data_IF_124990902365
#
_entry.id   IF_124990902365
#
_cell.length_a   1.000
_cell.length_b   1.000
_cell.length_c   1.000
_cell.angle_alpha   90.00
_cell.angle_beta   90.00
_cell.angle_gamma   90.00
#
_symmetry.space_group_name_H-M   'P 1'
#
loop_
_entity.id
_entity.type
_entity.pdbx_description
1 polymer ?
#
# COMPACT_ATOMS: atom_id res chain seq x y z
N UNK A 1 -44.82 -10.13 -8.31
CA UNK A 1 -43.23 -10.09 -8.40
C UNK A 1 -43.08 -9.53 -6.78
N UNK A 2 -42.26 -10.55 -5.98
CA UNK A 2 -41.97 -10.29 -4.87
C UNK A 2 -40.45 -10.16 -5.09
N UNK A 3 -39.97 -8.67 -5.13
CA UNK A 3 -38.98 -8.24 -5.01
C UNK A 3 -37.89 -8.65 -3.50
N UNK A 4 -37.01 -9.99 -3.94
CA UNK A 4 -36.49 -10.20 -2.79
C UNK A 4 -35.19 -8.92 -2.60
N UNK A 5 -35.56 -8.47 -1.64
CA UNK A 5 -34.65 -7.66 -0.87
C UNK A 5 -33.16 -7.81 -0.49
N UNK A 6 -32.10 -7.79 -1.48
CA UNK A 6 -30.70 -8.54 -1.37
C UNK A 6 -30.32 -8.02 0.33
N UNK A 7 -29.92 -9.01 1.42
CA UNK A 7 -30.06 -8.36 2.34
C UNK A 7 -28.25 -7.88 2.66
N UNK A 8 -27.57 -6.99 2.05
CA UNK A 8 -26.49 -6.90 2.31
C UNK A 8 -25.34 -7.61 2.92
N UNK A 9 -23.82 -7.88 2.71
CA UNK A 9 -23.31 -8.76 3.23
C UNK A 9 -22.48 -8.17 4.27
N UNK A 10 -21.85 -8.92 5.18
CA UNK A 10 -20.70 -7.94 6.18
C UNK A 10 -19.68 -7.22 5.65
N UNK A 11 -19.55 -7.72 4.80
CA UNK A 11 -18.20 -6.59 4.08
C UNK A 11 -19.11 -5.43 3.48
N UNK A 12 -20.14 -5.84 2.61
CA UNK A 12 -20.49 -4.40 2.11
C UNK A 12 -20.90 -3.34 3.09
N UNK A 13 -21.68 -3.52 4.00
CA UNK A 13 -21.86 -2.95 5.66
C UNK A 13 -20.68 -2.24 5.65
N UNK A 14 -20.09 -2.78 6.11
CA UNK A 14 -18.35 -2.78 7.00
C UNK A 14 -17.54 -1.19 5.91
N UNK A 15 -17.32 -1.84 4.87
CA UNK A 15 -16.82 -1.43 3.90
C UNK A 15 -17.37 0.11 3.75
N UNK A 16 -18.65 0.26 3.81
CA UNK A 16 -19.31 1.67 3.85
C UNK A 16 -18.92 2.35 4.73
N UNK A 17 -18.45 2.15 6.12
CA UNK A 17 -17.75 3.16 7.22
C UNK A 17 -16.82 3.99 6.52
N UNK A 18 -16.99 5.11 6.64
CA UNK A 18 -15.99 5.64 6.55
C UNK A 18 -14.92 6.03 7.56
N UNK A 19 -13.08 5.39 7.72
CA UNK A 19 -12.38 5.68 9.07
C UNK A 19 -11.43 6.14 8.87
N UNK A 20 -11.57 7.78 7.89
CA UNK A 20 -10.26 8.48 7.54
C UNK A 20 -10.13 9.29 8.95
N UNK A 21 -11.20 10.37 9.48
CA UNK A 21 -11.14 10.74 10.61
C UNK A 21 -10.44 9.76 12.20
N UNK A 22 -10.20 8.32 11.89
CA UNK A 22 -9.78 7.73 12.99
C UNK A 22 -8.69 6.94 12.60
N UNK A 23 -7.89 7.69 11.71
CA UNK A 23 -6.49 7.01 11.61
C UNK A 23 -5.74 8.09 11.94
N UNK A 24 -4.44 7.37 11.91
CA UNK A 24 -3.08 7.74 11.89
C UNK A 24 -2.22 7.55 11.28
N UNK A 25 -1.06 8.50 10.82
CA UNK A 25 0.31 7.86 10.24
C UNK A 25 1.14 8.16 11.29
N UNK A 26 2.22 6.98 10.58
CA UNK A 26 3.50 6.76 11.09
C UNK A 26 4.36 6.54 10.05
N UNK A 27 5.11 7.25 9.41
CA UNK A 27 5.62 7.17 8.77
C UNK A 27 4.90 6.92 6.96
N UNK A 28 5.23 6.35 6.54
CA UNK A 28 4.27 5.99 5.30
C UNK A 28 3.08 4.92 5.45
N UNK A 29 3.16 4.30 6.77
CA UNK A 29 1.92 3.49 7.27
C UNK A 29 0.94 4.13 7.80
N UNK A 30 -0.44 3.80 7.26
CA UNK A 30 -1.63 3.96 7.95
C UNK A 30 -2.12 3.51 8.97
N UNK A 31 -2.16 3.65 9.95
CA UNK A 31 -2.86 3.09 11.87
C UNK A 31 -4.21 3.43 11.93
N UNK A 32 -5.56 2.60 11.63
CA UNK A 32 -6.34 2.68 12.73
C UNK A 32 -6.52 2.34 14.06
N UNK A 33 -6.99 2.82 14.61
CA UNK A 33 -7.40 2.62 16.20
C UNK A 33 -8.07 1.47 16.33
N UNK A 34 -7.68 0.31 16.88
CA UNK A 34 -8.08 -1.21 17.28
C UNK A 34 -9.19 -0.82 18.31
N UNK A 35 -9.48 0.16 19.12
CA UNK A 35 -10.61 -0.21 19.62
C UNK A 35 -11.67 0.57 19.09
N UNK A 36 -11.63 1.40 18.25
CA UNK A 36 -12.08 2.24 17.91
C UNK A 36 -12.84 1.36 16.92
N UNK A 37 -12.63 0.77 15.85
CA UNK A 37 -12.49 -0.60 15.27
C UNK A 37 -13.54 -1.43 15.46
N UNK A 38 -12.91 -1.58 16.52
CA UNK A 38 -13.86 -2.94 17.66
C UNK A 38 -15.15 -2.34 17.77
N UNK A 39 -15.16 -1.22 18.09
CA UNK A 39 -16.05 -0.77 18.63
C UNK A 39 -17.27 -0.50 17.52
N UNK A 40 -16.53 0.18 16.63
CA UNK A 40 -17.62 0.13 15.30
C UNK A 40 -18.20 -1.21 14.78
N UNK A 41 -17.38 -2.49 14.95
CA UNK A 41 -17.95 -3.47 14.87
C UNK A 41 -19.33 -4.09 15.61
N UNK A 42 -18.80 -3.96 16.71
CA UNK A 42 -19.86 -4.21 17.83
C UNK A 42 -21.21 -3.50 18.19
N UNK A 43 -20.96 -1.77 17.38
CA UNK A 43 -22.36 -1.41 17.20
C UNK A 43 -23.09 -2.28 16.45
N UNK A 44 -22.58 -2.62 14.92
CA UNK A 44 -23.35 -2.92 14.57
C UNK A 44 -23.89 -4.98 14.44
N UNK A 45 -22.92 -5.25 14.36
CA UNK A 45 -22.84 -6.83 15.44
C UNK A 45 -22.65 -6.98 16.34
N UNK A 46 -23.53 -6.95 17.68
CA UNK A 46 -23.23 -7.35 18.90
C UNK A 46 -22.52 -8.21 19.36
N UNK A 47 -22.61 -9.42 18.64
CA UNK A 47 -22.49 -11.09 19.06
C UNK A 47 -21.54 -11.16 18.16
N UNK A 48 -20.00 -10.29 17.25
CA UNK A 48 -19.53 -10.59 16.94
C UNK A 48 -17.64 -10.51 18.09
N UNK A 49 -17.33 -11.63 17.71
CA UNK A 49 -16.08 -12.11 18.42
C UNK A 49 -15.11 -12.28 18.00
N UNK A 50 -13.67 -11.98 19.04
CA UNK A 50 -12.80 -12.06 18.13
C UNK A 50 -11.52 -13.22 19.28
N UNK A 51 -10.56 -13.85 18.64
CA UNK A 51 -9.54 -14.62 19.72
C UNK A 51 -8.09 -14.45 18.63
N UNK A 52 -7.28 -15.30 19.50
CA UNK A 52 -6.14 -14.87 18.96
C UNK A 52 -5.31 -16.24 19.80
N UNK A 53 -4.67 -17.05 18.62
CA UNK A 53 -3.98 -18.15 18.73
C UNK A 53 -2.76 -18.30 20.16
N UNK A 54 -2.68 -19.07 21.29
CA UNK A 54 -1.85 -19.97 21.97
C UNK A 54 -1.02 -20.77 21.38
N UNK A 55 0.41 -20.09 21.50
CA UNK A 55 1.04 -21.79 21.33
C UNK A 55 1.09 -22.78 22.43
N UNK A 56 0.49 -24.01 21.96
CA UNK A 56 0.26 -25.50 22.72
C UNK A 56 1.26 -25.77 23.44
N UNK A 57 2.68 -25.46 23.34
CA UNK A 57 3.44 -25.75 24.48
C UNK A 57 3.81 -24.82 25.52
N UNK A 58 3.95 -23.61 24.79
CA UNK A 58 4.28 -22.43 26.10
C UNK A 58 3.06 -21.07 26.96
N UNK A 59 1.68 -21.41 26.19
CA UNK A 59 0.93 -20.73 26.20
C UNK A 59 0.81 -19.30 26.06
N UNK A 60 2.04 -19.12 25.39
CA UNK A 60 1.80 -17.05 24.90
C UNK A 60 1.46 -16.93 23.68
N UNK A 61 0.45 -15.95 23.46
CA UNK A 61 -0.29 -15.87 22.63
C UNK A 61 0.71 -15.14 21.09
N UNK A 62 1.76 -15.95 20.98
CA UNK A 62 2.68 -15.71 19.59
C UNK A 62 3.22 -16.71 19.46
N UNK A 63 3.64 -17.44 18.38
CA UNK A 63 4.65 -18.29 17.78
C UNK A 63 5.91 -18.26 17.66
N UNK A 64 6.95 -18.80 17.31
CA UNK A 64 8.23 -18.21 17.33
C UNK A 64 8.86 -19.82 16.14
N UNK A 65 9.60 -19.52 15.15
CA UNK A 65 10.54 -20.76 14.37
C UNK A 65 11.71 -19.79 14.22
N UNK A 66 12.53 -20.89 14.54
CA UNK A 66 14.03 -20.39 14.10
C UNK A 66 13.65 -20.08 12.59
N UNK A 67 14.94 -19.41 12.19
CA UNK A 67 15.10 -18.69 10.56
C UNK A 67 13.64 -17.67 10.31
N UNK A 68 12.28 -18.66 11.01
CA UNK A 68 11.52 -17.88 10.37
C UNK A 68 10.73 -16.57 10.95
N UNK A 69 11.18 -16.58 12.65
CA UNK A 69 10.83 -14.98 13.39
C UNK A 69 9.81 -15.84 14.62
N UNK A 70 9.11 -14.62 15.22
CA UNK A 70 8.12 -14.56 16.06
C UNK A 70 6.83 -13.94 14.86
N UNK A 71 5.68 -14.58 15.01
CA UNK A 71 4.50 -14.13 14.43
C UNK A 71 3.08 -14.12 15.38
N UNK A 72 2.16 -13.17 15.45
CA UNK A 72 0.90 -13.61 16.05
C UNK A 72 -0.01 -13.80 14.79
N UNK A 73 -1.33 -14.65 15.52
CA UNK A 73 -2.14 -14.70 14.84
C UNK A 73 -3.90 -14.36 15.52
N UNK A 74 -4.87 -14.18 14.78
CA UNK A 74 -5.86 -13.60 15.23
C UNK A 74 -7.25 -14.38 14.47
N UNK A 75 -8.25 -14.63 14.72
CA UNK A 75 -9.59 -15.21 13.97
C UNK A 75 -10.39 -14.29 14.74
N UNK A 76 -11.11 -13.45 13.32
CA UNK A 76 -12.37 -12.78 14.07
C UNK A 76 -13.90 -13.75 13.57
N UNK A 77 -14.50 -13.29 14.41
CA UNK A 77 -16.34 -13.79 13.96
C UNK A 77 -17.13 -12.78 13.77
N UNK A 78 -18.02 -12.52 12.64
CA UNK A 78 -18.90 -11.92 12.28
C UNK A 78 -20.15 -12.29 11.85
N UNK A 79 -21.35 -12.60 12.50
CA UNK A 79 -22.34 -13.66 11.93
C UNK A 79 -21.63 -14.95 11.48
N UNK A 80 -21.84 -15.79 10.81
CA UNK A 80 -21.57 -16.42 10.20
C UNK A 80 -19.86 -17.15 9.32
N UNK A 81 -19.09 -15.75 9.22
CA UNK A 81 -17.56 -15.78 8.79
C UNK A 81 -16.81 -15.59 9.46
N UNK A 82 -15.94 -16.54 9.62
CA UNK A 82 -15.14 -16.36 10.53
C UNK A 82 -13.69 -16.34 9.55
N UNK A 83 -12.59 -15.27 9.49
CA UNK A 83 -11.58 -14.45 8.58
C UNK A 83 -10.60 -15.08 10.11
N UNK A 84 -9.38 -15.44 9.14
CA UNK A 84 -7.79 -15.49 10.03
C UNK A 84 -7.23 -14.17 9.47
N UNK A 85 -6.25 -13.55 10.34
CA UNK A 85 -5.31 -12.93 10.12
C UNK A 85 -3.62 -13.62 11.00
N UNK A 86 -2.69 -13.35 10.34
CA UNK A 86 -1.42 -13.23 11.23
C UNK A 86 -0.64 -12.33 11.03
N UNK A 87 0.69 -11.55 11.73
CA UNK A 87 1.37 -10.80 11.61
C UNK A 87 2.84 -11.31 12.46
N UNK A 88 3.52 -10.79 11.37
CA UNK A 88 5.06 -11.00 12.16
C UNK A 88 5.57 -9.85 13.26
N UNK A 89 6.07 -10.27 14.13
CA UNK A 89 6.44 -9.91 15.67
C UNK A 89 7.55 -8.49 14.80
N UNK A 90 7.49 -7.25 14.32
CA UNK A 90 8.77 -6.35 14.19
C UNK A 90 8.94 -5.57 15.16
N UNK A 91 10.09 -5.00 14.60
CA UNK A 91 10.88 -3.97 15.47
C UNK A 91 10.14 -2.57 14.73
N UNK A 92 10.89 -1.31 15.63
CA UNK A 92 10.62 -0.20 15.12
C UNK A 92 11.11 0.07 13.38
N UNK A 93 11.97 -0.55 13.16
CA UNK A 93 12.31 -0.39 11.55
C UNK A 93 11.34 -1.60 10.77
N UNK A 94 10.33 -2.31 10.88
CA UNK A 94 9.93 -3.29 10.34
C UNK A 94 10.39 -4.30 10.19
N UNK A 95 11.55 -4.78 10.75
CA UNK A 95 12.70 -6.06 10.86
C UNK A 95 11.88 -7.27 11.79
N UNK A 96 11.71 -8.11 11.18
CA UNK A 96 11.06 -9.64 12.01
C UNK A 96 11.77 -9.74 13.31
N UNK A 97 11.20 -9.86 14.37
CA UNK A 97 12.07 -9.79 15.63
C UNK A 97 12.10 -11.39 15.93
N UNK A 98 13.07 -12.18 16.76
CA UNK A 98 13.41 -13.56 17.15
C UNK A 98 13.06 -13.92 18.13
N UNK A 99 13.20 -12.86 19.27
CA UNK A 99 13.28 -13.13 20.87
C UNK A 99 12.23 -11.47 20.95
N UNK A 100 10.78 -11.18 20.48
CA UNK A 100 9.90 -10.24 20.89
C UNK A 100 9.22 -10.27 22.39
N UNK A 101 9.47 -8.81 22.89
CA UNK A 101 9.13 -8.53 24.19
C UNK A 101 7.74 -8.61 24.12
N UNK A 102 7.11 -8.76 25.47
CA UNK A 102 5.61 -8.32 25.78
C UNK A 102 4.78 -7.55 24.91
N UNK A 103 5.11 -5.95 24.98
CA UNK A 103 4.88 -4.85 24.16
C UNK A 103 4.65 -5.04 22.66
N UNK A 104 5.94 -5.45 22.11
CA UNK A 104 5.96 -5.81 20.91
C UNK A 104 4.39 -6.91 20.63
N UNK A 105 4.44 -8.06 21.03
CA UNK A 105 3.62 -9.24 20.99
C UNK A 105 2.33 -8.35 21.13
N UNK A 106 1.74 -7.63 22.29
CA UNK A 106 0.64 -7.00 22.50
C UNK A 106 0.41 -5.87 21.36
N UNK A 107 1.01 -5.31 20.37
CA UNK A 107 1.15 -4.11 19.32
C UNK A 107 0.45 -4.81 18.30
N UNK A 108 1.58 -6.47 17.81
CA UNK A 108 1.22 -6.82 17.21
C UNK A 108 -0.63 -7.68 16.61
N UNK A 109 -0.45 -8.12 17.95
CA UNK A 109 -2.07 -8.82 18.54
C UNK A 109 -3.33 -7.36 18.04
N UNK A 110 -2.91 -6.47 18.32
CA UNK A 110 -4.25 -5.10 18.25
C UNK A 110 -3.63 -4.72 16.48
N UNK A 111 -2.69 -4.63 15.78
CA UNK A 111 -2.80 -4.60 14.38
C UNK A 111 -3.17 -5.52 13.74
N UNK A 112 -3.04 -7.22 13.95
CA UNK A 112 -3.59 -8.26 13.67
C UNK A 112 -5.08 -8.23 13.54
N UNK A 113 -5.54 -7.93 14.53
CA UNK A 113 -6.80 -8.09 14.76
C UNK A 113 -7.58 -6.82 13.88
N UNK A 114 -7.10 -5.42 13.75
CA UNK A 114 -7.45 -4.18 13.08
C UNK A 114 -7.60 -4.87 11.23
N UNK A 115 -6.31 -5.40 11.04
CA UNK A 115 -6.02 -6.22 9.54
C UNK A 115 -6.96 -7.23 9.30
N UNK A 116 -7.24 -7.98 10.64
CA UNK A 116 -8.42 -9.02 10.77
C UNK A 116 -10.09 -8.27 9.86
N UNK A 117 -10.02 -7.24 11.08
CA UNK A 117 -11.57 -6.43 10.71
C UNK A 117 -11.70 -5.82 9.26
N UNK A 118 -10.46 -5.14 8.72
CA UNK A 118 -10.69 -4.83 7.40
C UNK A 118 -10.70 -5.93 6.30
N UNK A 119 -9.92 -7.16 6.53
CA UNK A 119 -10.51 -8.15 5.34
C UNK A 119 -12.63 -8.28 5.52
N UNK A 120 -13.03 -8.23 7.03
CA UNK A 120 -14.71 -8.07 7.06
C UNK A 120 -14.85 -6.60 6.36
N UNK A 121 -13.95 -6.01 5.72
CA UNK A 121 -14.70 -4.76 5.05
C UNK A 121 -13.79 -3.09 5.60
N UNK A 122 -14.21 -3.32 7.33
CA UNK A 122 -13.50 -1.86 7.46
C UNK A 122 -12.75 -1.33 7.29
N UNK A 123 -12.83 -0.38 6.56
CA UNK A 123 -11.61 0.26 6.47
C UNK A 123 -10.36 -0.15 5.31
N UNK A 124 -10.83 -1.23 4.43
CA UNK A 124 -10.04 -2.00 3.85
C UNK A 124 -8.80 -1.14 3.12
N UNK A 125 -9.39 -0.02 2.38
CA UNK A 125 -8.81 0.76 1.50
C UNK A 125 -7.80 1.67 1.74
N UNK A 126 -7.85 2.00 3.04
CA UNK A 126 -6.27 2.43 4.02
C UNK A 126 -5.01 1.45 4.10
N UNK A 127 -5.07 0.21 3.26
CA UNK A 127 -4.30 -0.57 3.19
C UNK A 127 -3.77 -0.98 2.08
N UNK A 128 -4.55 0.18 1.26
CA UNK A 128 -4.13 -0.15 -0.39
C UNK A 128 -3.04 0.77 -0.57
N UNK A 129 -2.08 -0.22 -0.99
CA UNK A 129 -0.47 0.29 -1.54
C UNK A 129 0.67 -0.11 -0.26
N UNK A 130 0.68 -1.05 0.92
CA UNK A 130 1.17 -1.09 2.04
C UNK A 130 2.11 -2.15 1.08
N UNK A 131 1.42 -3.27 0.87
CA UNK A 131 1.91 -4.45 0.15
C UNK A 131 3.21 -4.14 -0.94
N UNK A 132 3.22 -2.96 -1.92
CA UNK A 132 4.11 -2.23 -2.81
C UNK A 132 5.22 -2.71 -2.20
N UNK A 133 6.38 -3.35 -2.58
CA UNK A 133 7.68 -3.12 -2.42
C UNK A 133 8.18 -2.05 -2.00
N UNK A 134 8.50 -1.85 -0.54
CA UNK A 134 9.23 -1.13 0.43
C UNK A 134 10.69 -0.94 -0.31
N UNK A 135 10.61 0.29 -1.65
CA UNK A 135 11.63 0.57 -2.27
C UNK A 135 12.77 1.47 -1.15
N UNK A 136 13.73 0.49 -0.44
CA UNK A 136 14.77 0.70 0.68
C UNK A 136 15.51 2.33 0.44
N UNK A 137 16.09 3.33 1.21
CA UNK A 137 16.16 4.72 1.10
C UNK A 137 17.65 4.71 0.07
N UNK A 138 18.26 3.55 0.10
CA UNK A 138 19.37 3.30 -0.69
C UNK A 138 18.96 2.92 -2.44
N UNK A 139 17.68 2.64 -2.38
CA UNK A 139 17.26 1.89 -4.02
C UNK A 139 16.38 3.37 -4.39
N UNK A 140 15.67 3.89 -3.17
CA UNK A 140 15.20 5.61 -3.40
C UNK A 140 16.15 6.33 -3.99
N UNK A 141 17.45 6.50 -3.43
CA UNK A 141 18.35 7.36 -3.69
C UNK A 141 18.76 6.92 -5.15
N UNK A 142 19.37 5.78 -5.63
CA UNK A 142 19.78 5.19 -6.74
C UNK A 142 18.45 5.08 -7.82
N UNK A 143 17.28 5.75 -7.75
CA UNK A 143 16.07 5.52 -8.39
C UNK A 143 15.94 6.83 -8.57
N UNK A 144 15.92 7.76 -7.95
CA UNK A 144 15.96 9.28 -7.96
C UNK A 144 17.04 9.69 -8.70
N UNK A 145 18.47 9.60 -8.69
CA UNK A 145 19.48 9.27 -8.64
C UNK A 145 19.13 9.00 -10.66
N UNK A 146 18.33 7.94 -10.90
CA UNK A 146 17.82 7.47 -12.43
C UNK A 146 16.87 8.50 -12.83
N UNK A 147 16.36 9.24 -12.20
CA UNK A 147 15.18 10.02 -12.14
C UNK A 147 14.78 11.37 -11.87
N UNK A 148 16.40 12.05 -11.53
CA UNK A 148 16.23 13.73 -11.61
C UNK A 148 16.38 14.08 -13.16
N UNK A 149 14.92 14.28 -13.66
CA UNK A 149 14.91 14.87 -14.82
C UNK A 149 15.80 16.02 -15.08
N UNK A 150 16.66 15.78 -16.26
CA UNK A 150 17.33 16.79 -16.64
C UNK A 150 16.52 18.39 -16.57
N UNK A 151 16.28 19.54 -16.46
CA UNK A 151 15.81 20.56 -16.92
C UNK A 151 16.47 20.86 -18.32
N UNK A 152 15.83 21.24 -19.73
CA UNK A 152 15.95 21.43 -20.89
C UNK A 152 16.47 22.61 -21.20
N UNK A 153 18.13 22.92 -21.43
CA UNK A 153 18.77 23.92 -21.48
C UNK A 153 19.41 23.57 -22.84
N UNK A 154 20.57 24.70 -23.59
CA UNK A 154 21.33 25.10 -24.61
C UNK A 154 22.09 23.51 -24.86
N UNK A 155 22.24 23.70 -23.60
CA UNK A 155 23.38 22.43 -23.95
C UNK A 155 23.40 21.18 -23.80
N UNK A 156 21.77 20.51 -23.63
CA UNK A 156 21.27 19.39 -23.74
C UNK A 156 19.74 18.99 -25.15
N UNK A 157 19.90 20.72 -25.33
CA UNK A 157 18.50 20.71 -26.90
C UNK A 157 19.20 19.89 -28.10
N UNK A 158 20.17 20.06 -28.12
CA UNK A 158 20.57 18.84 -29.82
C UNK A 158 20.47 17.99 -29.46
N UNK A 159 20.96 17.12 -27.98
CA UNK A 159 21.34 15.70 -27.78
C UNK A 159 19.85 14.95 -28.06
N UNK A 160 18.74 16.22 -27.57
CA UNK A 160 16.87 15.74 -27.62
C UNK A 160 16.48 15.98 -28.49
N UNK A 161 17.01 16.93 -29.39
CA UNK A 161 16.40 17.12 -31.18
C UNK A 161 17.17 16.01 -31.49
N UNK A 162 18.24 15.56 -31.63
CA UNK A 162 18.73 13.82 -32.62
C UNK A 162 18.21 12.38 -31.74
N UNK A 163 17.95 13.03 -30.43
CA UNK A 163 17.10 11.12 -29.93
C UNK A 163 15.89 11.38 -30.98
N UNK A 164 15.41 12.43 -30.69
CA UNK A 164 13.95 12.20 -31.45
C UNK A 164 13.59 12.37 -32.77
N UNK A 165 15.19 12.81 -33.49
CA UNK A 165 14.87 12.43 -34.96
C UNK A 165 15.19 11.42 -35.55
N UNK A 166 16.08 10.27 -34.45
CA UNK A 166 16.10 9.07 -34.64
C UNK A 166 15.12 8.17 -34.04
N UNK A 167 14.36 8.08 -33.18
CA UNK A 167 13.18 7.78 -32.93
C UNK A 167 11.99 7.75 -33.67
N UNK A 168 11.96 9.30 -34.49
CA UNK A 168 10.97 9.45 -35.55
C UNK A 168 11.23 8.60 -37.15
N UNK A 169 12.52 8.49 -37.23
CA UNK A 169 13.32 7.52 -38.14
C UNK A 169 13.00 6.05 -38.13
N UNK A 170 12.84 6.18 -36.90
CA UNK A 170 11.91 4.70 -36.49
C UNK A 170 10.39 4.30 -36.95
N UNK A 171 9.95 5.02 -36.90
CA UNK A 171 8.44 5.41 -37.45
C UNK A 171 7.61 5.01 -36.09
N UNK A 172 8.38 5.58 -34.99
CA UNK A 172 7.59 5.77 -33.47
C UNK A 172 6.60 7.13 -33.41
N UNK A 173 5.55 6.63 -32.78
CA UNK A 173 4.45 7.84 -32.82
C UNK A 173 4.69 8.79 -32.00
N UNK A 174 4.50 10.14 -32.22
CA UNK A 174 4.86 11.56 -31.36
C UNK A 174 4.87 11.10 -30.07
N UNK A 175 3.59 10.62 -29.49
CA UNK A 175 3.32 10.51 -28.55
C UNK A 175 4.02 9.77 -27.31
N UNK A 176 4.43 9.14 -28.11
CA UNK A 176 5.62 7.54 -27.69
C UNK A 176 6.85 8.94 -27.53
N UNK A 177 7.47 9.60 -28.57
CA UNK A 177 8.77 9.85 -28.17
C UNK A 177 8.15 10.70 -27.27
N UNK A 178 7.59 11.69 -27.44
CA UNK A 178 7.31 13.09 -26.01
C UNK A 178 6.91 12.00 -24.92
N UNK A 179 6.61 10.77 -24.82
CA UNK A 179 6.27 10.60 -23.53
C UNK A 179 7.86 10.10 -22.94
N UNK A 180 8.90 9.55 -23.80
CA UNK A 180 9.76 9.03 -23.71
C UNK A 180 11.29 10.55 -23.05
N UNK A 181 10.63 11.35 -23.64
CA UNK A 181 11.70 12.62 -23.47
C UNK A 181 11.07 13.13 -22.01
N UNK A 182 9.59 13.39 -21.47
CA UNK A 182 9.18 13.89 -20.83
C UNK A 182 9.47 12.64 -19.03
N UNK A 183 10.22 11.70 -19.53
CA UNK A 183 10.95 10.25 -18.62
C UNK A 183 11.80 11.16 -18.13
N UNK A 184 12.56 11.38 -18.89
CA UNK A 184 13.67 11.98 -18.73
C UNK A 184 14.28 13.32 -18.66
N UNK A 185 13.61 14.37 -19.37
CA UNK A 185 13.63 15.73 -19.23
C UNK A 185 12.18 16.38 -19.06
N UNK A 186 13.02 17.48 -17.97
CA UNK A 186 11.65 18.81 -17.64
C UNK A 186 11.60 19.41 -18.86
N UNK A 187 10.55 19.37 -20.12
CA UNK A 187 9.93 20.30 -20.71
C UNK A 187 9.23 20.81 -20.85
N UNK A 188 9.44 22.41 -21.14
CA UNK A 188 7.99 23.52 -21.60
C UNK A 188 6.95 22.99 -22.23
N UNK A 189 6.17 23.74 -22.38
CA UNK A 189 4.99 24.17 -23.75
C UNK A 189 6.11 24.73 -25.12
N UNK A 190 6.94 25.03 -24.70
CA UNK A 190 7.23 26.07 -26.14
C UNK A 190 8.25 24.96 -26.67
N UNK A 191 8.93 24.96 -25.84
CA UNK A 191 10.30 23.50 -26.04
C UNK A 191 9.37 22.30 -27.15
N UNK A 192 8.33 21.84 -26.75
CA UNK A 192 7.60 20.65 -27.13
C UNK A 192 7.10 21.43 -28.64
N UNK A 193 7.18 22.28 -29.05
CA UNK A 193 5.72 22.68 -29.82
C UNK A 193 7.28 23.44 -30.87
N UNK A 194 8.66 23.66 -30.31
CA UNK A 194 9.64 23.85 -30.92
C UNK A 194 10.45 22.37 -32.13
N UNK A 195 10.22 21.82 -30.67
CA UNK A 195 10.66 20.00 -31.31
C UNK A 195 9.47 19.56 -32.21
N UNK A 196 8.58 19.74 -32.29
CA UNK A 196 7.29 19.49 -33.16
C UNK A 196 7.24 19.84 -34.69
N UNK A 197 7.61 21.00 -34.77
CA UNK A 197 8.08 21.73 -35.60
C UNK A 197 9.18 21.16 -35.92
N UNK A 198 10.54 20.51 -35.60
CA UNK A 198 11.56 20.65 -36.33
C UNK A 198 11.24 19.29 -36.75
N UNK A 199 10.51 18.24 -36.13
CA UNK A 199 10.24 16.98 -36.81
C UNK A 199 9.67 16.41 -38.06
N UNK A 200 8.16 17.48 -37.47
CA UNK A 200 7.10 17.48 -38.21
C UNK A 200 6.70 18.83 -39.71
N UNK A 201 7.39 19.55 -39.23
CA UNK A 201 7.65 21.13 -40.41
C UNK A 201 6.15 21.86 -40.12
N UNK A 202 5.35 21.43 -39.14
CA UNK A 202 4.06 22.41 -38.83
C UNK A 202 4.40 23.44 -37.49
#
# INVERSE_FOLDING_TARGET
MTTKSTKKSVFQILNNINVNDRTEKKGQLTYLSWSWAWQEVKKIYPDATYSYYRNPETNLPFSFKEGFGAFCHTSVTIKDETLEMWLPVMDNRNQSVLKPTSTQVNNTLMRCLTKNLAMHGLGLYIYAGEDLPQITPDEISKSNESKSKVKVDDKNWDSIVETAQRLRSQKTKWDTILNRLMDKYIVDMEQIQKLQKILYGK
#
